data_IF_845505628744
#
_entry.id   IF_845505628744
#
_cell.length_a   1.000
_cell.length_b   1.000
_cell.length_c   1.000
_cell.angle_alpha   90.00
_cell.angle_beta   90.00
_cell.angle_gamma   90.00
#
_symmetry.space_group_name_H-M   'P 1'
#
loop_
_entity.id
_entity.type
_entity.pdbx_description
1 polymer ?
#
# COMPACT_ATOMS: atom_id res chain seq x y z
N UNK A 1 4.41 10.78 17.54
CA UNK A 1 4.96 10.90 16.04
C UNK A 1 3.17 9.83 15.03
N UNK A 2 2.85 10.21 14.76
CA UNK A 2 1.78 9.73 13.71
C UNK A 2 1.75 9.22 12.72
N UNK A 3 1.49 7.93 12.49
CA UNK A 3 1.32 7.48 11.11
C UNK A 3 0.27 7.62 10.49
N UNK A 4 -0.02 7.98 8.68
CA UNK A 4 -1.01 8.33 7.98
C UNK A 4 -0.88 6.27 7.42
N UNK A 5 -1.74 5.74 7.05
CA UNK A 5 -2.12 4.29 6.50
C UNK A 5 -3.15 4.65 5.26
N UNK A 6 -2.63 3.81 4.10
CA UNK A 6 -3.31 3.18 3.25
C UNK A 6 -3.35 2.06 2.73
N UNK A 7 -4.21 1.34 1.71
CA UNK A 7 -4.03 0.66 1.25
C UNK A 7 -4.23 0.63 -0.07
N UNK A 8 -3.99 -0.40 -1.03
CA UNK A 8 -3.87 -0.67 -2.74
C UNK A 8 -4.06 -2.04 -2.69
N UNK A 9 -5.21 -2.05 -3.46
CA UNK A 9 -5.83 -3.42 -4.11
C UNK A 9 -5.09 -4.11 -5.33
N UNK A 10 -4.24 -5.18 -5.04
CA UNK A 10 -2.88 -5.44 -6.00
C UNK A 10 -4.05 -6.37 -7.02
N UNK A 11 -5.17 -7.16 -6.75
CA UNK A 11 -5.90 -8.26 -7.56
C UNK A 11 -5.06 -9.30 -7.17
N UNK A 12 -5.42 -10.34 -8.51
CA UNK A 12 -4.96 -11.59 -8.55
C UNK A 12 -3.08 -12.15 -8.22
N UNK A 13 -2.62 -10.99 -8.37
CA UNK A 13 -0.67 -10.58 -8.78
C UNK A 13 -0.70 -9.90 -8.21
N UNK A 14 0.82 -9.98 -7.21
CA UNK A 14 1.48 -9.42 -6.44
C UNK A 14 1.93 -8.23 -7.12
N UNK A 15 2.40 -8.18 -8.81
CA UNK A 15 2.86 -7.49 -9.03
C UNK A 15 2.74 -6.00 -8.52
N UNK A 16 3.40 -4.99 -8.83
CA UNK A 16 3.36 -3.79 -8.16
C UNK A 16 3.00 -2.78 -9.77
N UNK A 17 1.60 -2.28 -9.22
CA UNK A 17 0.68 -1.33 -9.78
C UNK A 17 1.43 0.14 -10.38
N UNK A 18 0.83 1.25 -11.09
CA UNK A 18 1.08 2.28 -11.29
C UNK A 18 1.23 2.95 -9.79
N UNK A 19 -0.33 2.58 -9.00
CA UNK A 19 -0.41 3.36 -7.88
C UNK A 19 0.36 2.79 -6.91
N UNK A 20 0.65 1.61 -7.07
CA UNK A 20 1.92 1.54 -5.50
C UNK A 20 2.83 2.08 -5.89
N UNK A 21 3.68 2.22 -7.46
CA UNK A 21 4.71 3.29 -7.86
C UNK A 21 4.45 4.93 -7.09
N UNK A 22 3.14 5.84 -7.91
CA UNK A 22 3.02 6.52 -7.18
C UNK A 22 3.13 6.96 -5.88
N UNK A 23 2.36 5.75 -5.21
CA UNK A 23 2.44 5.96 -3.49
C UNK A 23 3.83 5.95 -3.05
N UNK A 24 4.76 5.28 -3.11
CA UNK A 24 5.92 5.33 -3.22
C UNK A 24 6.71 6.66 -3.46
N UNK A 25 6.33 7.00 -4.56
CA UNK A 25 6.51 8.73 -5.12
C UNK A 25 6.61 9.86 -4.18
N UNK A 26 5.40 9.46 -3.83
CA UNK A 26 4.97 10.66 -2.56
C UNK A 26 5.39 10.28 -1.22
N UNK A 27 6.58 9.20 -0.80
CA UNK A 27 6.76 9.12 0.29
C UNK A 27 6.42 8.10 1.48
N UNK A 28 5.27 7.03 0.50
CA UNK A 28 4.60 6.30 1.56
C UNK A 28 5.65 5.05 1.03
N UNK A 29 5.18 4.02 2.22
CA UNK A 29 6.50 3.20 2.31
C UNK A 29 5.38 1.95 2.61
N UNK A 30 5.94 1.08 1.47
CA UNK A 30 5.03 -0.77 1.91
C UNK A 30 5.51 -1.24 3.10
N UNK A 31 4.87 -1.74 3.99
CA UNK A 31 5.27 -2.70 5.08
C UNK A 31 4.74 -3.87 5.34
N UNK A 32 3.57 -4.10 4.43
CA UNK A 32 2.73 -5.29 4.27
C UNK A 32 1.85 -5.61 3.45
N UNK A 33 1.82 -7.04 2.76
CA UNK A 33 0.81 -7.73 2.02
C UNK A 33 -0.05 -8.55 2.27
N UNK A 34 -1.23 -8.75 2.09
CA UNK A 34 -2.10 -9.36 2.91
C UNK A 34 -2.83 -9.92 1.40
N UNK A 35 -3.55 -11.24 1.83
CA UNK A 35 -3.99 -12.15 0.75
C UNK A 35 -5.63 -12.15 1.45
N UNK A 36 -6.64 -11.70 0.79
CA UNK A 36 -8.26 -12.57 0.88
C UNK A 36 -8.52 -13.09 -0.38
N UNK A 37 -9.49 -14.35 -0.39
CA UNK A 37 -10.22 -14.99 -1.18
C UNK A 37 -11.11 -13.54 -2.22
N UNK A 38 -11.51 -12.78 -1.35
CA UNK A 38 -12.33 -11.77 -2.01
C UNK A 38 -11.58 -10.91 -2.71
N UNK A 39 -10.48 -10.24 -2.66
CA UNK A 39 -9.85 -9.04 -2.82
C UNK A 39 -8.39 -9.74 -3.51
N UNK A 40 -7.95 -10.77 -3.20
CA UNK A 40 -6.84 -11.16 -3.62
C UNK A 40 -5.70 -10.06 -2.72
N UNK A 41 -4.61 -9.81 -3.39
CA UNK A 41 -3.80 -8.70 -2.80
C UNK A 41 -3.71 -7.63 -2.59
N UNK A 42 -3.53 -7.02 -1.05
CA UNK A 42 -3.65 -5.84 -0.58
C UNK A 42 -2.44 -5.53 -0.13
N UNK A 43 -1.48 -4.24 -0.58
CA UNK A 43 -0.47 -3.82 -0.26
C UNK A 43 -1.23 -2.72 1.07
N UNK A 44 -0.23 -2.75 2.00
CA UNK A 44 -0.22 -1.65 2.98
C UNK A 44 0.23 -0.66 3.14
N UNK A 45 0.22 0.33 3.17
CA UNK A 45 1.26 1.39 3.03
C UNK A 45 1.28 2.64 4.17
N UNK A 46 2.39 2.95 4.76
CA UNK A 46 2.87 4.13 5.96
C UNK A 46 3.25 5.02 5.42
N UNK A 47 3.08 6.05 5.77
CA UNK A 47 4.10 7.29 6.15
C UNK A 47 4.04 8.15 7.11
N UNK A 48 4.89 9.21 7.93
CA UNK A 48 4.79 9.92 8.74
C UNK A 48 3.84 10.98 8.23
N UNK A 49 2.97 11.45 9.76
CA UNK A 49 2.34 12.06 9.45
C UNK A 49 3.28 13.98 9.75
N UNK A 50 2.27 14.80 8.83
CA UNK A 50 3.73 15.75 9.33
C UNK A 50 3.07 16.95 10.14
N UNK A 51 1.79 16.74 10.51
CA UNK A 51 1.19 17.53 11.93
C UNK A 51 1.44 17.56 12.93
#
# INVERSE_FOLDING_TARGET
MEWELTTVVLGPSEQQTEQTNALSRQGWQPYAVTWTPRCGYTAWFRRPSRN
#
